data_IF_047671995310
#
_entry.id   IF_047671995310
#
_cell.length_a   1.000
_cell.length_b   1.000
_cell.length_c   1.000
_cell.angle_alpha   90.00
_cell.angle_beta   90.00
_cell.angle_gamma   90.00
#
_symmetry.space_group_name_H-M   'P 1'
#
loop_
_entity.id
_entity.type
_entity.pdbx_description
1 polymer ?
#
# COMPACT_ATOMS: atom_id res chain seq x y z
N UNK A 1 45.91 -47.48 17.24
CA UNK A 1 44.88 -46.89 17.71
C UNK A 1 44.44 -45.94 17.18
N UNK A 2 45.35 -45.37 16.55
CA UNK A 2 44.45 -44.00 15.67
C UNK A 2 44.18 -44.25 14.47
N UNK A 3 44.35 -45.10 13.80
CA UNK A 3 44.09 -45.29 12.11
C UNK A 3 42.54 -45.81 12.47
N UNK A 4 42.08 -46.28 13.71
CA UNK A 4 40.70 -46.89 13.65
C UNK A 4 39.99 -46.05 14.57
N UNK A 5 40.29 -44.88 14.66
CA UNK A 5 39.16 -43.69 15.20
C UNK A 5 38.99 -42.66 14.09
N UNK A 6 39.96 -42.79 12.94
CA UNK A 6 39.80 -41.85 11.98
C UNK A 6 38.45 -42.35 11.09
N UNK A 7 38.48 -43.69 10.80
CA UNK A 7 37.49 -44.30 10.03
C UNK A 7 36.21 -44.17 10.58
N UNK A 8 36.21 -44.48 11.83
CA UNK A 8 35.25 -44.01 12.41
C UNK A 8 33.93 -42.37 12.11
N UNK A 9 35.03 -41.49 12.38
CA UNK A 9 34.72 -40.44 12.44
C UNK A 9 33.88 -39.94 11.03
N UNK A 10 34.35 -41.10 10.06
CA UNK A 10 34.49 -40.35 8.39
C UNK A 10 32.87 -41.13 7.77
N UNK A 11 32.62 -42.67 8.81
CA UNK A 11 31.66 -43.12 8.30
C UNK A 11 30.59 -42.85 9.18
N UNK A 12 30.80 -41.94 9.77
CA UNK A 12 29.59 -41.04 10.81
C UNK A 12 28.81 -40.00 9.97
N UNK A 13 30.15 -39.46 9.42
CA UNK A 13 29.44 -37.95 8.89
C UNK A 13 28.85 -38.98 7.48
N UNK A 14 29.71 -39.39 6.82
CA UNK A 14 28.44 -39.97 5.60
C UNK A 14 27.37 -40.38 5.59
N UNK A 15 26.98 -41.08 6.88
CA UNK A 15 25.58 -41.57 6.93
C UNK A 15 24.95 -40.34 7.68
N UNK A 16 25.18 -38.90 8.12
CA UNK A 16 24.08 -37.95 8.40
C UNK A 16 24.23 -37.41 7.22
N UNK A 17 24.94 -37.43 5.75
CA UNK A 17 24.83 -36.17 4.92
C UNK A 17 23.90 -37.58 4.09
N UNK A 18 23.94 -38.71 4.01
CA UNK A 18 23.03 -39.42 3.17
C UNK A 18 21.45 -39.54 3.67
N UNK A 19 21.42 -39.49 4.96
CA UNK A 19 20.38 -38.83 5.85
C UNK A 19 19.41 -37.65 5.45
N UNK A 20 20.14 -36.69 5.11
CA UNK A 20 20.15 -35.74 4.90
C UNK A 20 18.97 -35.40 3.51
N UNK A 21 19.33 -36.08 2.84
CA UNK A 21 18.84 -36.47 1.28
C UNK A 21 17.58 -37.17 0.70
N UNK A 22 17.15 -37.96 1.84
CA UNK A 22 15.90 -38.81 1.62
C UNK A 22 14.21 -37.99 2.40
N UNK A 23 14.59 -36.75 2.68
CA UNK A 23 13.85 -36.56 3.32
C UNK A 23 12.95 -34.98 2.70
N UNK A 24 13.21 -34.80 1.36
CA UNK A 24 12.48 -33.42 1.06
C UNK A 24 11.24 -34.32 -0.39
N UNK A 25 10.95 -35.52 -0.67
CA UNK A 25 9.90 -35.66 -1.12
C UNK A 25 8.51 -35.42 -0.55
N UNK A 26 8.48 -34.40 -0.89
CA UNK A 26 6.51 -34.21 -0.27
C UNK A 26 6.03 -33.02 0.14
N UNK A 27 6.73 -31.70 0.78
CA UNK A 27 6.00 -30.63 1.41
C UNK A 27 6.23 -30.15 -0.09
N UNK A 28 4.66 -29.94 -0.47
CA UNK A 28 4.41 -29.13 -1.50
C UNK A 28 5.30 -27.50 -1.28
N UNK A 29 5.71 -27.06 -2.16
CA UNK A 29 6.35 -25.61 -1.87
C UNK A 29 5.03 -24.77 -1.31
N UNK A 30 5.19 -24.40 0.13
CA UNK A 30 4.24 -23.41 0.50
C UNK A 30 4.16 -21.95 -0.36
N UNK A 31 3.25 -21.59 -1.03
CA UNK A 31 3.50 -20.40 -1.48
C UNK A 31 3.74 -19.44 -1.08
N UNK A 32 5.00 -18.98 -1.00
CA UNK A 32 5.17 -17.57 -0.15
C UNK A 32 4.21 -16.84 -0.74
N UNK A 33 3.81 -15.96 0.91
CA UNK A 33 2.81 -14.76 0.98
C UNK A 33 3.69 -13.71 0.34
N UNK A 34 2.97 -12.55 -0.74
CA UNK A 34 3.47 -11.82 -1.46
C UNK A 34 3.85 -10.57 -0.23
N UNK A 35 5.15 -9.76 -0.23
CA UNK A 35 5.37 -8.95 0.45
C UNK A 35 5.24 -7.72 0.22
N UNK A 36 4.49 -6.66 1.26
CA UNK A 36 4.05 -5.31 0.44
C UNK A 36 4.88 -4.35 1.33
N UNK A 37 5.95 -3.58 0.86
CA UNK A 37 6.70 -2.49 1.10
C UNK A 37 5.60 -1.53 2.08
N UNK A 38 5.63 -0.78 2.60
CA UNK A 38 5.29 0.14 3.38
C UNK A 38 6.57 1.43 3.94
N UNK A 39 6.66 1.67 2.75
CA UNK A 39 7.56 3.56 3.43
C UNK A 39 6.98 4.32 4.69
N UNK A 40 8.22 4.59 5.66
CA UNK A 40 7.82 5.12 6.23
C UNK A 40 9.11 5.83 6.58
N UNK A 41 8.71 7.24 6.97
CA UNK A 41 10.07 8.44 7.36
C UNK A 41 10.18 8.51 9.07
N UNK A 42 11.91 8.24 9.00
CA UNK A 42 11.80 8.72 10.50
C UNK A 42 11.99 10.11 10.97
N UNK A 43 10.68 10.38 11.73
CA UNK A 43 9.97 11.16 12.56
C UNK A 43 11.09 12.04 13.22
N UNK A 44 10.97 13.09 13.65
CA UNK A 44 12.33 14.18 14.41
C UNK A 44 12.17 13.78 15.30
N UNK A 45 11.22 12.89 16.18
CA UNK A 45 11.19 12.22 17.52
C UNK A 45 12.01 11.21 17.44
N UNK A 46 12.79 10.63 16.13
CA UNK A 46 13.36 9.57 15.92
C UNK A 46 12.50 8.15 15.93
N UNK A 47 11.10 8.12 15.95
CA UNK A 47 10.18 6.79 15.68
C UNK A 47 9.86 6.63 14.32
N UNK A 48 10.22 5.83 13.61
CA UNK A 48 9.56 5.28 12.66
C UNK A 48 8.09 4.00 13.05
N UNK A 49 7.02 4.49 12.40
CA UNK A 49 5.74 4.00 12.52
C UNK A 49 5.06 3.57 11.72
N UNK A 50 3.54 2.94 11.88
CA UNK A 50 2.50 2.69 10.77
C UNK A 50 1.49 2.28 10.75
N UNK A 51 0.28 3.03 10.91
CA UNK A 51 -1.11 2.47 11.14
C UNK A 51 -1.07 1.42 11.40
N UNK A 52 -1.61 0.71 12.02
CA UNK A 52 -2.30 -0.63 12.86
C UNK A 52 -3.13 -1.34 11.72
N UNK A 53 -4.34 -0.59 10.91
CA UNK A 53 -5.15 -0.26 10.14
C UNK A 53 -5.34 -1.01 9.02
N UNK A 54 -3.47 -0.20 8.04
CA UNK A 54 -2.57 -0.48 7.36
C UNK A 54 -2.35 -1.96 7.23
N UNK A 55 -1.46 -2.87 8.44
CA UNK A 55 -1.05 -3.94 8.10
C UNK A 55 -2.06 -4.90 8.60
N UNK A 56 -3.45 -4.39 9.48
CA UNK A 56 -4.12 -5.48 9.08
C UNK A 56 -4.78 -5.70 8.49
N UNK A 57 -5.49 -4.93 7.02
CA UNK A 57 -5.43 -4.61 5.87
C UNK A 57 -4.96 -5.67 5.08
N UNK A 58 -3.52 -5.41 4.82
CA UNK A 58 -2.52 -6.28 4.19
C UNK A 58 -2.65 -7.54 4.56
N UNK A 59 -2.45 -7.81 6.26
CA UNK A 59 -2.75 -9.73 6.11
C UNK A 59 -4.26 -9.57 5.81
N UNK A 60 -5.25 -8.98 5.97
CA UNK A 60 -6.53 -9.61 5.31
C UNK A 60 -6.54 -9.68 3.95
N UNK A 61 -5.97 -9.25 3.47
CA UNK A 61 -5.62 -9.27 1.60
C UNK A 61 -4.74 -10.18 1.49
N UNK A 62 -4.06 -11.47 2.17
CA UNK A 62 -3.41 -12.34 2.30
C UNK A 62 -2.15 -11.72 1.77
N UNK A 63 -1.33 -10.67 1.99
CA UNK A 63 0.07 -10.60 2.27
C UNK A 63 0.98 -10.35 3.23
N UNK A 64 2.31 -10.13 3.24
CA UNK A 64 2.99 -10.00 4.50
C UNK A 64 3.19 -8.62 4.42
N UNK A 65 3.15 -7.26 5.87
CA UNK A 65 3.36 -6.20 5.62
C UNK A 65 4.60 -6.24 6.02
N UNK A 66 6.01 -5.24 5.13
CA UNK A 66 7.17 -4.98 5.81
C UNK A 66 7.50 -3.30 5.25
N UNK A 67 7.54 -3.26 6.55
CA UNK A 67 8.30 -1.44 7.09
C UNK A 67 9.23 -1.06 6.51
N UNK A 68 9.48 -0.29 5.40
CA UNK A 68 10.50 0.12 4.66
C UNK A 68 11.08 1.41 5.31
N UNK A 69 11.61 1.92 6.55
CA UNK A 69 12.24 2.79 7.37
C UNK A 69 12.84 3.66 6.28
N UNK A 70 13.29 5.17 6.19
CA UNK A 70 14.03 6.22 5.61
C UNK A 70 15.92 5.61 5.43
N UNK A 71 15.83 5.05 4.20
CA UNK A 71 17.69 4.81 3.75
C UNK A 71 17.81 5.73 2.67
N UNK A 72 19.05 5.42 1.99
CA UNK A 72 20.01 5.79 1.14
C UNK A 72 19.07 4.68 -0.12
N UNK A 73 19.53 4.93 -0.98
CA UNK A 73 18.27 4.73 -2.42
C UNK A 73 19.28 2.86 -2.72
N UNK A 74 20.42 3.08 -2.47
CA UNK A 74 20.77 1.08 -2.82
C UNK A 74 20.13 0.40 -1.42
N UNK A 75 20.06 0.76 -0.56
CA UNK A 75 18.86 0.12 0.45
C UNK A 75 18.28 -0.28 0.22
N UNK A 76 17.48 0.99 -0.06
CA UNK A 76 15.64 0.99 -0.77
C UNK A 76 15.45 -0.20 -1.49
N UNK A 77 16.03 -0.31 -2.38
CA UNK A 77 16.36 -0.55 -4.30
C UNK A 77 16.54 -1.80 -3.69
N UNK A 78 17.58 -2.54 -2.63
CA UNK A 78 18.07 -3.96 -1.94
C UNK A 78 16.66 -4.60 -1.51
N UNK A 79 15.91 -3.67 -0.74
CA UNK A 79 14.73 -3.99 0.33
C UNK A 79 13.74 -4.45 -0.80
N UNK A 80 13.42 -3.57 -1.88
CA UNK A 80 12.14 -3.65 -2.82
C UNK A 80 12.29 -5.12 -3.57
N UNK A 81 14.00 -5.33 -4.04
CA UNK A 81 14.13 -6.42 -4.70
C UNK A 81 13.43 -7.72 -3.58
N UNK A 82 12.70 -7.25 -2.23
CA UNK A 82 12.45 -8.71 -1.66
C UNK A 82 10.63 -8.46 -1.78
N UNK A 83 10.26 -7.53 -2.73
CA UNK A 83 9.13 -7.33 -2.21
C UNK A 83 8.17 -7.55 -3.48
N UNK A 84 6.64 -7.64 -3.26
CA UNK A 84 5.98 -7.92 -4.29
C UNK A 84 5.07 -6.78 -4.86
N UNK A 85 4.50 -5.67 -3.46
CA UNK A 85 3.86 -4.19 -4.25
C UNK A 85 4.61 -3.34 -2.81
N UNK A 86 4.35 -2.41 -3.38
CA UNK A 86 4.92 -0.74 -2.42
C UNK A 86 2.69 -0.16 -1.98
N UNK A 87 2.42 0.18 -0.68
CA UNK A 87 1.64 0.50 -0.14
C UNK A 87 1.98 2.05 0.24
N UNK A 88 1.80 2.72 0.06
CA UNK A 88 2.15 4.43 0.13
C UNK A 88 0.82 4.73 1.35
N UNK A 89 0.95 4.87 3.19
CA UNK A 89 0.17 5.64 3.75
C UNK A 89 -0.28 7.01 4.24
N UNK A 90 -1.35 6.98 4.65
CA UNK A 90 -2.64 7.74 5.15
C UNK A 90 -1.31 8.52 6.19
N UNK A 91 -1.67 9.75 6.34
CA UNK A 91 -0.05 10.32 7.52
C UNK A 91 -0.87 11.87 7.85
N UNK A 92 -0.60 12.27 8.57
CA UNK A 92 -0.71 13.77 8.99
C UNK A 92 -0.02 14.77 8.75
N UNK A 93 -0.22 16.03 8.58
CA UNK A 93 1.16 16.85 7.96
C UNK A 93 1.71 17.46 9.29
N UNK A 94 2.71 17.58 8.87
CA UNK A 94 3.81 18.07 10.37
C UNK A 94 4.59 18.53 9.72
N UNK A 95 5.57 19.28 10.28
CA UNK A 95 6.89 20.17 10.23
C UNK A 95 7.90 18.88 9.03
N UNK A 96 7.60 17.85 9.18
CA UNK A 96 8.40 16.65 8.22
C UNK A 96 7.35 16.08 7.49
N UNK A 97 6.91 17.02 6.56
CA UNK A 97 5.63 16.57 5.52
C UNK A 97 6.78 16.69 4.24
N UNK A 98 7.43 17.56 4.34
CA UNK A 98 8.29 18.09 2.36
C UNK A 98 9.16 16.72 2.39
N UNK A 99 9.97 16.34 3.68
CA UNK A 99 11.00 15.40 3.92
C UNK A 99 10.27 14.14 3.38
N UNK A 100 9.11 13.22 4.29
CA UNK A 100 8.38 12.15 3.67
C UNK A 100 7.99 12.18 2.70
N UNK A 101 7.24 13.53 1.85
CA UNK A 101 7.38 13.36 0.28
C UNK A 101 8.20 13.29 -0.55
N UNK A 102 9.24 13.38 -0.36
CA UNK A 102 10.66 13.56 -0.57
C UNK A 102 10.87 11.96 -0.89
N UNK A 103 11.62 11.31 0.52
CA UNK A 103 11.46 9.82 0.90
C UNK A 103 10.42 8.86 -0.09
N UNK A 104 9.03 9.34 0.30
CA UNK A 104 8.26 8.64 -0.66
C UNK A 104 7.97 8.51 -2.13
N UNK A 105 8.69 9.94 -2.70
CA UNK A 105 9.00 10.19 -3.78
C UNK A 105 9.51 8.94 -4.39
N UNK A 106 11.05 8.72 -3.87
CA UNK A 106 12.26 8.33 -4.42
C UNK A 106 11.89 6.69 -4.45
N UNK A 107 10.90 6.17 -3.43
CA UNK A 107 10.57 5.36 -2.94
C UNK A 107 10.10 4.47 -4.26
N UNK A 108 8.78 5.43 -4.92
CA UNK A 108 8.06 5.03 -5.89
C UNK A 108 9.04 5.06 -7.47
N UNK A 109 9.81 6.12 -7.55
CA UNK A 109 10.71 6.09 -9.08
C UNK A 109 11.66 4.46 -8.40
N UNK A 110 12.12 4.14 -7.63
CA UNK A 110 12.45 2.65 -7.36
C UNK A 110 11.65 1.56 -7.50
N UNK A 111 10.74 1.30 -6.97
CA UNK A 111 9.76 0.62 -7.47
C UNK A 111 8.58 0.58 -8.58
N UNK A 112 8.81 1.29 -8.99
CA UNK A 112 8.71 1.79 -11.09
C UNK A 112 9.78 1.07 -11.92
N UNK A 113 11.01 1.35 -11.16
CA UNK A 113 11.89 0.75 -11.91
C UNK A 113 11.54 -0.88 -12.07
N UNK A 114 11.40 -1.39 -10.54
CA UNK A 114 10.72 -2.86 -10.40
C UNK A 114 9.64 -3.43 -10.79
N UNK A 115 9.03 -2.51 -11.62
CA UNK A 115 7.94 -2.63 -12.01
C UNK A 115 6.70 -3.47 -10.80
N UNK A 116 6.98 -2.81 -9.74
CA UNK A 116 6.00 -3.13 -9.01
C UNK A 116 4.64 -2.44 -8.97
N UNK A 117 3.89 -3.10 -8.15
CA UNK A 117 2.57 -2.48 -8.31
C UNK A 117 2.11 -1.76 -6.64
N UNK A 118 1.86 -0.07 -7.16
CA UNK A 118 1.94 0.88 -6.25
C UNK A 118 0.43 1.22 -5.65
N UNK A 119 0.69 1.28 -4.40
CA UNK A 119 -1.05 1.52 -3.93
C UNK A 119 -0.79 3.01 -2.97
N UNK A 120 -1.40 3.96 -3.47
CA UNK A 120 -1.44 5.02 -2.50
C UNK A 120 -2.62 5.53 -1.79
N UNK A 121 -2.98 5.71 -0.16
CA UNK A 121 -3.94 5.81 0.25
C UNK A 121 -3.97 7.11 1.09
N UNK A 122 -4.87 8.19 0.82
CA UNK A 122 -5.31 9.17 1.39
C UNK A 122 -3.46 9.85 0.88
N UNK A 123 -2.78 10.50 1.99
CA UNK A 123 -1.60 11.16 1.78
C UNK A 123 -0.80 10.38 0.22
N UNK A 124 -0.59 8.95 0.57
CA UNK A 124 -0.12 8.51 -0.57
C UNK A 124 -0.75 8.71 -2.08
N UNK A 125 -1.94 8.58 -1.95
CA UNK A 125 -2.67 9.34 -3.31
C UNK A 125 -1.99 10.29 -3.48
N UNK A 126 -1.88 11.19 -2.84
CA UNK A 126 -1.71 12.91 -3.11
C UNK A 126 -0.19 12.52 -3.33
N UNK A 127 0.58 12.17 -2.82
CA UNK A 127 2.24 11.79 -3.37
C UNK A 127 2.18 10.96 -4.48
N UNK A 128 1.78 9.99 -4.69
CA UNK A 128 1.20 9.65 -6.08
C UNK A 128 1.52 10.56 -7.26
N UNK A 129 0.13 10.82 -7.11
CA UNK A 129 0.09 12.47 -7.89
C UNK A 129 0.74 13.43 -8.31
N UNK A 130 1.19 13.86 -6.96
CA UNK A 130 2.45 15.12 -7.21
C UNK A 130 3.88 14.48 -8.05
N UNK A 131 3.99 12.85 -7.67
CA UNK A 131 5.57 12.49 -8.37
C UNK A 131 5.44 12.44 -9.52
N UNK A 132 4.13 11.93 -10.48
CA UNK A 132 3.52 12.22 -11.41
C UNK A 132 3.31 13.61 -12.48
N UNK A 133 3.32 15.08 -11.58
CA UNK A 133 3.53 15.94 -12.17
C UNK A 133 1.73 16.37 -12.18
N UNK A 134 1.13 16.20 -10.96
CA UNK A 134 -0.26 16.41 -10.93
C UNK A 134 -0.24 17.33 -9.69
N UNK A 135 -1.55 17.88 -9.29
CA UNK A 135 -1.16 19.24 -8.20
C UNK A 135 -2.22 18.85 -6.52
N UNK A 136 -2.24 19.06 -5.44
CA UNK A 136 -2.93 19.04 -4.97
C UNK A 136 -3.73 20.43 -4.11
N UNK A 137 -4.07 20.36 -3.39
CA UNK A 137 -4.67 21.28 -2.48
C UNK A 137 -5.75 21.21 -1.53
N UNK A 138 -5.83 22.21 -0.63
CA UNK A 138 -7.01 22.18 0.47
C UNK A 138 -8.08 21.27 -0.19
N UNK A 139 -8.78 21.03 0.55
CA UNK A 139 -10.36 20.79 0.72
C UNK A 139 -10.77 22.39 0.70
N UNK A 140 -11.59 22.93 -0.44
CA UNK A 140 -12.47 24.60 0.28
C UNK A 140 -13.52 24.22 1.27
N UNK A 141 -13.16 25.45 2.44
CA UNK A 141 -14.17 24.83 3.43
C UNK A 141 -15.65 25.32 3.32
N UNK A 142 -15.96 25.79 1.98
CA UNK A 142 -17.09 25.97 1.81
C UNK A 142 -18.11 24.70 0.74
N UNK A 143 -17.43 23.33 0.82
CA UNK A 143 -17.54 22.52 0.39
C UNK A 143 -18.86 21.52 0.97
N UNK A 144 -20.16 20.93 0.36
CA UNK A 144 -21.34 20.62 0.81
C UNK A 144 -21.09 19.66 1.59
N UNK A 145 -20.38 18.38 1.26
CA UNK A 145 -19.51 17.84 1.85
C UNK A 145 -18.59 17.47 2.81
N UNK A 146 -18.75 16.66 4.19
CA UNK A 146 -17.97 16.86 5.56
C UNK A 146 -16.78 15.50 4.60
N UNK A 147 -15.54 16.20 4.60
CA UNK A 147 -14.29 15.21 4.11
C UNK A 147 -13.20 14.95 5.47
N UNK A 148 -13.81 15.65 6.37
CA UNK A 148 -13.27 15.40 7.78
C UNK A 148 -14.07 15.49 8.71
N UNK A 149 -14.28 15.38 9.75
CA UNK A 149 -15.22 15.44 10.93
C UNK A 149 -14.66 14.83 12.25
N UNK A 150 -13.27 15.69 12.77
CA UNK A 150 -12.48 15.92 13.86
C UNK A 150 -13.64 15.23 15.27
N UNK A 151 -14.86 15.92 15.36
CA UNK A 151 -15.70 16.01 16.63
C UNK A 151 -16.34 14.62 16.70
N UNK A 152 -16.81 14.20 15.31
CA UNK A 152 -17.23 12.97 15.32
C UNK A 152 -16.78 11.92 15.52
N UNK A 153 -15.44 12.25 14.96
CA UNK A 153 -13.85 10.64 15.46
C UNK A 153 -13.87 10.69 16.60
N UNK A 154 -13.58 11.73 17.36
CA UNK A 154 -13.02 12.20 18.97
C UNK A 154 -14.39 11.58 19.67
N UNK A 155 -15.74 11.74 18.99
CA UNK A 155 -17.09 10.77 19.93
C UNK A 155 -17.07 9.59 19.79
N UNK A 156 -17.29 8.83 18.80
CA UNK A 156 -17.28 7.63 18.32
C UNK A 156 -16.63 6.97 17.58
N UNK A 157 -15.51 7.29 17.34
CA UNK A 157 -14.42 6.42 16.35
C UNK A 157 -14.46 6.45 14.96
N UNK A 158 -15.69 7.08 14.39
CA UNK A 158 -15.99 6.46 13.04
C UNK A 158 -15.79 8.05 12.06
N UNK A 159 -15.25 7.73 10.91
CA UNK A 159 -15.26 8.85 9.84
C UNK A 159 -16.24 9.48 9.23
N UNK A 160 -15.90 10.49 8.60
CA UNK A 160 -17.24 11.10 7.92
C UNK A 160 -17.00 10.11 6.69
N UNK A 161 -18.51 9.96 6.06
CA UNK A 161 -19.00 9.47 4.80
C UNK A 161 -19.85 10.03 4.28
N UNK A 162 -19.54 9.75 2.78
CA UNK A 162 -20.18 10.28 1.71
C UNK A 162 -20.45 9.84 0.50
N UNK A 163 -21.31 10.53 -0.49
CA UNK A 163 -21.49 9.53 -1.95
C UNK A 163 -19.99 10.14 -2.62
N UNK A 164 -19.78 8.94 -3.31
CA UNK A 164 -18.76 8.84 -4.39
C UNK A 164 -19.40 8.61 -5.67
N UNK A 165 -19.52 8.79 -6.43
CA UNK A 165 -19.44 8.75 -8.14
C UNK A 165 -18.49 7.61 -8.66
N UNK A 166 -18.07 6.37 -9.05
CA UNK A 166 -18.22 5.50 -9.61
C UNK A 166 -17.76 5.57 -11.26
N UNK A 167 -16.43 6.09 -11.81
CA UNK A 167 -16.53 6.34 -13.05
C UNK A 167 -16.25 4.87 -14.23
N UNK A 168 -17.18 4.73 -14.99
CA UNK A 168 -17.63 3.59 -16.28
C UNK A 168 -15.92 3.47 -16.60
N UNK A 169 -15.74 2.31 -17.03
CA UNK A 169 -14.97 1.81 -18.40
C UNK A 169 -13.53 1.26 -17.74
N UNK A 170 -14.39 -0.15 -17.15
CA UNK A 170 -12.90 -0.85 -16.93
C UNK A 170 -11.98 -0.88 -15.69
N UNK A 171 -12.11 0.16 -15.00
CA UNK A 171 -11.52 0.48 -13.92
C UNK A 171 -11.17 -0.58 -12.66
N UNK A 172 -10.33 -0.46 -11.65
CA UNK A 172 -10.30 -1.53 -10.33
C UNK A 172 -11.67 -0.98 -9.86
N UNK A 173 -11.65 0.34 -9.49
CA UNK A 173 -12.75 1.33 -8.95
C UNK A 173 -14.45 0.73 -9.34
N UNK A 174 -14.63 0.50 -10.75
CA UNK A 174 -15.82 -0.02 -11.46
C UNK A 174 -15.84 -1.53 -11.19
N UNK A 175 -14.61 -2.01 -11.37
CA UNK A 175 -14.72 -3.24 -10.82
C UNK A 175 -15.14 -4.24 -9.71
N UNK A 176 -14.87 -3.47 -9.06
CA UNK A 176 -14.80 -3.53 -7.47
C UNK A 176 -16.17 -3.13 -6.93
N UNK A 177 -16.66 -1.61 -6.73
CA UNK A 177 -17.96 -1.09 -6.56
C UNK A 177 -19.05 -1.25 -7.75
N UNK A 178 -18.54 -1.12 -8.51
CA UNK A 178 -20.23 -0.98 -9.99
C UNK A 178 -19.71 0.47 -10.09
N UNK A 179 -20.18 0.21 -11.21
CA UNK A 179 -20.48 2.07 -11.52
C UNK A 179 -21.42 2.98 -10.87
N UNK A 180 -21.32 4.39 -11.02
CA UNK A 180 -22.29 4.82 -10.08
C UNK A 180 -21.98 4.84 -9.00
N UNK A 181 -23.29 5.54 -7.84
CA UNK A 181 -22.46 6.36 -6.35
C UNK A 181 -22.84 4.87 -5.68
N UNK A 182 -21.43 5.51 -4.75
CA UNK A 182 -21.16 4.22 -3.69
C UNK A 182 -21.09 4.92 -2.44
N UNK A 183 -21.04 4.43 -1.29
CA UNK A 183 -20.61 5.53 -0.05
C UNK A 183 -19.32 5.18 0.55
N UNK A 184 -18.83 5.82 0.61
CA UNK A 184 -17.35 5.71 1.31
C UNK A 184 -17.19 6.49 2.56
N UNK A 185 -15.68 6.12 3.12
CA UNK A 185 -15.26 6.88 4.60
C UNK A 185 -14.68 8.13 3.74
N UNK A 186 -14.46 9.22 4.79
CA UNK A 186 -13.37 10.19 4.39
C UNK A 186 -12.99 10.73 5.28
N UNK A 187 -11.54 11.25 5.18
CA UNK A 187 -10.59 11.69 6.72
C UNK A 187 -9.44 12.58 6.04
N UNK A 188 -9.77 13.44 5.42
CA UNK A 188 -8.97 14.18 4.45
C UNK A 188 -9.06 16.08 4.61
N UNK A 189 -8.03 16.46 4.48
CA UNK A 189 -8.23 18.30 4.21
C UNK A 189 -7.18 18.88 3.24
N UNK A 190 -7.01 17.76 2.08
CA UNK A 190 -6.38 18.09 0.92
C UNK A 190 -6.78 17.23 0.62
N UNK A 191 -6.64 17.08 -1.33
CA UNK A 191 -6.95 17.10 -2.21
C UNK A 191 -6.07 16.49 -2.97
N UNK A 192 -6.06 15.93 -4.25
CA UNK A 192 -5.79 15.97 -5.21
C UNK A 192 -6.97 16.99 -6.09
N UNK A 193 -5.68 18.33 -6.86
CA UNK A 193 -6.61 19.31 -7.48
C UNK A 193 -6.96 18.83 -8.99
N UNK A 194 -5.40 18.97 -9.71
CA UNK A 194 -5.26 18.31 -10.85
C UNK A 194 -4.57 16.57 -10.63
N UNK A 195 -5.17 15.87 -11.80
CA UNK A 195 -4.45 14.29 -11.82
C UNK A 195 -3.62 14.54 -12.29
N UNK A 196 -2.49 13.92 -12.30
CA UNK A 196 -1.23 14.02 -13.04
C UNK A 196 -1.11 13.08 -14.56
N UNK A 197 -0.56 13.51 -15.69
CA UNK A 197 -0.80 12.92 -16.83
C UNK A 197 -0.45 11.45 -16.98
N UNK A 198 -1.56 10.36 -17.23
CA UNK A 198 -1.41 8.87 -17.49
C UNK A 198 -2.52 8.58 -16.55
N UNK A 199 -2.92 9.13 -15.53
CA UNK A 199 -3.69 9.55 -14.78
C UNK A 199 -4.98 9.50 -15.04
N UNK A 200 -6.40 8.30 -14.83
CA UNK A 200 -7.15 8.57 -14.95
C UNK A 200 -8.43 8.47 -13.27
N UNK A 201 -9.53 9.64 -13.29
CA UNK A 201 -10.14 9.96 -12.06
C UNK A 201 -11.40 8.93 -12.05
N UNK A 202 -10.58 8.06 -11.01
CA UNK A 202 -11.91 6.33 -11.39
C UNK A 202 -12.90 6.66 -10.14
N UNK A 203 -13.05 7.67 -9.44
CA UNK A 203 -14.17 8.20 -9.23
C UNK A 203 -14.00 9.57 -7.86
N UNK A 204 -15.19 9.64 -7.95
CA UNK A 204 -15.55 11.73 -7.80
C UNK A 204 -16.49 12.15 -6.45
N UNK A 205 -16.39 12.47 -5.66
CA UNK A 205 -17.63 13.04 -5.20
C UNK A 205 -18.16 14.06 -5.33
N UNK A 206 -19.38 14.01 -4.78
CA UNK A 206 -20.47 15.35 -5.83
C UNK A 206 -20.08 16.64 -5.77
N UNK A 207 -18.93 17.20 -4.70
CA UNK A 207 -18.69 18.43 -4.71
C UNK A 207 -17.52 18.50 -5.50
N UNK A 208 -16.71 17.82 -6.38
CA UNK A 208 -15.81 17.61 -7.92
C UNK A 208 -14.42 17.30 -6.81
N UNK A 209 -14.75 16.80 -5.28
CA UNK A 209 -13.23 16.35 -4.80
C UNK A 209 -13.24 14.46 -5.37
N UNK A 210 -11.70 14.50 -5.81
CA UNK A 210 -11.24 13.22 -6.62
C UNK A 210 -11.32 12.20 -4.97
N UNK A 211 -11.42 11.23 -5.18
CA UNK A 211 -11.33 10.14 -4.13
C UNK A 211 -10.31 8.60 -4.84
N UNK A 212 -10.48 8.71 -6.28
CA UNK A 212 -9.61 7.58 -6.39
C UNK A 212 -9.01 7.63 -7.95
N UNK A 213 -8.25 7.80 -8.02
CA UNK A 213 -7.19 7.54 -9.62
C UNK A 213 -6.40 6.72 -10.08
N UNK A 214 -6.34 6.15 -10.72
CA UNK A 214 -5.80 5.16 -11.75
C UNK A 214 -4.71 5.47 -12.66
N UNK A 215 -3.62 4.75 -12.93
CA UNK A 215 -2.74 4.58 -14.35
C UNK A 215 -2.90 4.34 -15.42
N UNK A 216 -3.33 4.77 -16.25
CA UNK A 216 -3.61 4.26 -17.53
C UNK A 216 -3.33 2.71 -17.83
N UNK A 217 -2.00 2.52 -17.86
CA UNK A 217 -1.16 1.58 -18.24
C UNK A 217 -0.63 0.49 -16.47
N UNK A 218 0.15 1.48 -16.10
CA UNK A 218 0.98 1.22 -14.73
C UNK A 218 -0.08 -0.03 -13.87
N UNK A 219 0.31 -0.47 -13.13
CA UNK A 219 -0.54 -0.80 -11.84
C UNK A 219 -0.45 -0.17 -10.58
N UNK A 220 -0.58 1.09 -10.79
CA UNK A 220 -1.01 2.37 -10.01
C UNK A 220 -2.15 2.34 -9.78
N UNK A 221 -1.90 2.63 -8.07
CA UNK A 221 -3.67 3.17 -8.00
C UNK A 221 -3.63 4.28 -6.78
N UNK A 222 -4.41 4.91 -7.24
CA UNK A 222 -4.47 6.09 -5.80
C UNK A 222 -6.04 6.15 -5.15
N UNK A 223 -5.99 5.71 -4.07
CA UNK A 223 -7.41 5.85 -3.41
C UNK A 223 -7.37 7.27 -1.87
N UNK A 224 -8.10 8.38 -1.97
CA UNK A 224 -8.06 9.71 -1.24
C UNK A 224 -8.87 8.97 0.31
N UNK A 225 -9.96 8.24 -0.22
CA UNK A 225 -10.41 7.56 1.12
C UNK A 225 -9.41 6.29 1.61
N UNK A 226 -10.15 5.85 2.92
CA UNK A 226 -9.71 4.79 3.86
C UNK A 226 -10.21 3.66 3.44
N UNK A 227 -9.69 2.48 2.80
CA UNK A 227 -10.32 1.67 2.52
C UNK A 227 -9.64 0.62 3.36
N UNK A 228 -8.18 0.46 3.66
CA UNK A 228 -7.46 0.02 4.95
C UNK A 228 -8.69 0.26 6.20
N UNK A 229 -9.50 0.76 6.64
CA UNK A 229 -9.98 1.30 7.85
C UNK A 229 -11.31 0.59 6.90
N UNK A 230 -12.21 0.97 5.79
CA UNK A 230 -13.31 1.02 6.34
C UNK A 230 -13.98 -0.62 5.83
N UNK A 231 -12.94 -1.66 5.03
CA UNK A 231 -13.76 -3.23 4.46
C UNK A 231 -13.99 -3.45 6.10
N UNK A 232 -13.83 -3.41 7.23
CA UNK A 232 -14.75 -3.67 8.50
C UNK A 232 -16.21 -3.60 8.62
N UNK A 233 -16.39 -2.46 7.47
CA UNK A 233 -17.73 -2.20 7.09
C UNK A 233 -18.35 -2.58 5.99
N UNK A 234 -17.40 -1.98 4.44
CA UNK A 234 -17.59 -3.05 3.52
C UNK A 234 -16.80 -3.30 3.14
N UNK A 235 -16.90 -5.24 2.83
CA UNK A 235 -16.07 -5.96 2.53
C UNK A 235 -14.94 -5.36 0.99
N UNK A 236 -15.78 -4.79 0.77
CA UNK A 236 -15.44 -4.60 -1.10
C UNK A 236 -14.15 -3.91 -1.11
N UNK A 237 -13.98 -2.79 -0.07
CA UNK A 237 -12.37 -2.38 0.22
C UNK A 237 -11.57 -3.43 0.50
N UNK A 238 -11.42 -4.52 0.88
CA UNK A 238 -10.67 -5.69 1.34
C UNK A 238 -10.06 -6.35 -0.02
N UNK A 239 -11.07 -6.18 -1.13
CA UNK A 239 -10.98 -6.54 -2.32
C UNK A 239 -10.21 -5.71 -2.69
N UNK A 240 -10.77 -4.51 -3.05
CA UNK A 240 -10.07 -3.43 -4.08
C UNK A 240 -8.72 -3.14 -2.86
N UNK A 241 -7.87 -3.43 -2.35
CA UNK A 241 -6.68 -3.63 -1.66
C UNK A 241 -5.87 -4.88 -2.21
N UNK A 242 -6.65 -5.93 -2.18
CA UNK A 242 -6.27 -7.29 -2.47
C UNK A 242 -5.91 -7.53 -4.21
N UNK A 243 -6.59 -6.65 -4.76
CA UNK A 243 -6.21 -6.38 -6.54
C UNK A 243 -5.63 -5.16 -6.91
N UNK A 244 -5.28 -4.41 -5.52
CA UNK A 244 -4.48 -3.18 -6.54
C UNK A 244 -3.07 -3.82 -6.10
N UNK A 245 -2.80 -4.47 -4.74
CA UNK A 245 -1.31 -4.81 -4.45
C UNK A 245 -1.08 -6.08 -5.21
N UNK A 246 -1.85 -6.44 -6.36
CA UNK A 246 -1.08 -7.58 -7.36
C UNK A 246 -1.29 -7.29 -8.62
N UNK A 247 -1.39 -5.78 -8.69
CA UNK A 247 -1.57 -4.90 -9.95
C UNK A 247 -2.56 -5.42 -10.91
N UNK A 248 -3.84 -5.85 -10.61
CA UNK A 248 -4.52 -6.42 -11.70
C UNK A 248 -5.92 -5.22 -11.56
N UNK A 249 -6.65 -5.22 -12.42
CA UNK A 249 -7.57 -4.92 -12.72
C UNK A 249 -8.53 -5.77 -13.12
N UNK A 250 -10.37 -6.09 -12.79
CA UNK A 250 -11.01 -6.72 -12.75
C UNK A 250 -11.70 -6.50 -14.14
#
# INVERSE_FOLDING_TARGET
MQAMKTLLTSLLVAAFVAAGACAAEGVGAERRLPVVAIPDYCQSNGVVSVKRSMTEAILKAGCLPALLPEMEDPAVDQFLSQCDAVMVGGGIKGQDYPRRCAYEGRVIALALKRGLPIVGICHGCQVINLHFGGTIAPVPADRKLVHKDATRFERTGERAEHPVSVSPGGTLMAGVFGEGSVKLNSSHTMRCLNPAPGFRVTAQAEDGVIEAIEHETLPIFGFQFHPEIYWKKDARCLELIRLALRGKRK
#
